data_IF_900903170928
#
_entry.id   IF_900903170928
#
_cell.length_a   1.000
_cell.length_b   1.000
_cell.length_c   1.000
_cell.angle_alpha   90.00
_cell.angle_beta   90.00
_cell.angle_gamma   90.00
#
_symmetry.space_group_name_H-M   'P 1'
#
loop_
_entity.id
_entity.type
_entity.pdbx_description
1 polymer ?
#
# COMPACT_ATOMS: atom_id res chain seq x y z
N UNK A 1 5.07 43.75 12.51
CA UNK A 1 4.38 42.92 13.45
C UNK A 1 3.55 41.88 11.96
N UNK A 2 4.31 41.20 11.45
CA UNK A 2 4.01 40.35 10.43
C UNK A 2 4.20 39.11 10.98
N UNK A 3 2.64 38.81 10.15
CA UNK A 3 1.86 37.29 10.44
C UNK A 3 2.61 36.51 9.28
N UNK A 4 3.59 35.87 9.71
CA UNK A 4 4.17 34.26 9.10
C UNK A 4 3.17 33.74 8.49
N UNK A 5 2.59 33.80 7.58
CA UNK A 5 1.47 32.54 7.29
C UNK A 5 2.69 30.76 7.19
N UNK A 6 1.94 29.92 7.57
CA UNK A 6 2.40 28.54 8.04
C UNK A 6 3.29 28.01 7.02
N UNK A 7 4.18 27.86 7.34
CA UNK A 7 4.79 26.40 6.60
C UNK A 7 3.25 25.25 5.78
N UNK A 8 2.97 25.45 4.62
CA UNK A 8 2.68 24.15 4.36
C UNK A 8 3.54 23.03 4.01
N UNK A 9 3.68 22.39 5.17
CA UNK A 9 3.77 20.72 5.07
C UNK A 9 3.28 20.15 3.69
N UNK A 10 4.23 19.94 2.65
CA UNK A 10 3.74 19.47 1.56
C UNK A 10 3.55 18.23 2.25
N UNK A 11 1.94 17.35 1.91
CA UNK A 11 1.43 16.49 2.44
C UNK A 11 2.35 15.42 1.55
N UNK A 12 3.17 14.54 2.45
CA UNK A 12 3.89 13.76 2.54
C UNK A 12 2.11 12.55 1.96
N UNK A 13 2.70 11.78 0.64
CA UNK A 13 1.08 11.16 -0.27
C UNK A 13 0.43 10.64 0.81
N UNK A 14 -0.34 11.20 1.03
CA UNK A 14 -1.72 10.85 1.96
C UNK A 14 -2.02 9.38 1.22
N UNK A 15 -1.13 8.38 1.77
CA UNK A 15 -1.08 7.16 0.95
C UNK A 15 -2.57 6.63 1.84
N UNK A 16 -3.65 5.99 0.96
CA UNK A 16 -4.85 5.75 1.44
C UNK A 16 -4.76 4.76 1.86
N UNK A 17 -5.56 4.52 3.45
CA UNK A 17 -5.30 3.64 4.03
C UNK A 17 -5.68 1.92 3.94
N UNK A 18 -4.03 1.36 3.84
CA UNK A 18 -4.18 -0.18 3.52
C UNK A 18 -4.55 -0.17 2.25
N UNK A 19 -4.19 0.54 1.14
CA UNK A 19 -4.15 0.42 -0.09
C UNK A 19 -3.44 -0.79 -0.85
N UNK A 20 -2.35 -1.23 0.02
CA UNK A 20 -1.50 -2.63 -0.98
C UNK A 20 -2.29 -3.65 -0.68
N UNK A 21 -2.63 -3.80 0.28
CA UNK A 21 -3.79 -5.13 0.60
C UNK A 21 -4.97 -5.39 0.09
N UNK A 22 -5.44 -4.27 -0.21
CA UNK A 22 -6.63 -4.18 -0.95
C UNK A 22 -6.64 -4.55 -2.81
N UNK A 23 -5.37 -3.86 -2.84
CA UNK A 23 -4.47 -4.05 -4.48
C UNK A 23 -4.06 -5.90 -4.61
N UNK A 24 -3.61 -6.33 -2.92
CA UNK A 24 -3.35 -7.81 -2.87
C UNK A 24 -4.15 -8.54 -3.25
N UNK A 25 -5.28 -8.17 -2.45
CA UNK A 25 -7.01 -8.99 -2.51
C UNK A 25 -7.46 -8.59 -3.67
N UNK A 26 -7.41 -7.32 -4.69
CA UNK A 26 -7.87 -7.90 -5.95
C UNK A 26 -7.42 -8.43 -6.97
N UNK A 27 -6.14 -8.68 -6.71
CA UNK A 27 -5.05 -9.42 -8.02
C UNK A 27 -5.85 -10.79 -7.59
N UNK A 28 -5.78 -11.36 -5.93
CA UNK A 28 -6.16 -13.06 -6.02
C UNK A 28 -7.39 -13.09 -6.54
N UNK A 29 -8.52 -12.29 -6.21
CA UNK A 29 -10.04 -12.16 -6.87
C UNK A 29 -9.90 -12.26 -8.09
N UNK A 30 -9.30 -11.27 -8.66
CA UNK A 30 -8.92 -11.10 -10.38
C UNK A 30 -8.81 -12.83 -10.88
N UNK A 31 -7.59 -13.44 -10.87
CA UNK A 31 -6.68 -14.94 -10.83
C UNK A 31 -8.07 -15.49 -10.82
N UNK A 32 -8.85 -15.46 -9.82
CA UNK A 32 -9.47 -16.57 -9.42
C UNK A 32 -11.13 -16.65 -9.78
N UNK A 33 -11.59 -15.99 -9.77
CA UNK A 33 -12.98 -15.18 -10.43
C UNK A 33 -13.08 -14.25 -11.18
N UNK A 34 -12.34 -13.89 -11.98
CA UNK A 34 -12.50 -12.64 -13.57
C UNK A 34 -12.80 -11.92 -12.76
N UNK A 35 -14.43 -11.63 -13.85
CA UNK A 35 -15.79 -11.16 -13.97
C UNK A 35 -16.64 -11.60 -13.08
N UNK A 36 -16.38 -12.76 -12.73
CA UNK A 36 -18.01 -13.47 -11.99
C UNK A 36 -18.04 -12.88 -10.46
N UNK A 37 -19.01 -12.43 -10.43
CA UNK A 37 -19.41 -12.48 -8.74
C UNK A 37 -18.89 -13.70 -7.88
N UNK A 38 -18.54 -13.10 -6.34
CA UNK A 38 -18.27 -13.97 -5.54
C UNK A 38 -18.36 -13.19 -4.33
N UNK A 39 -18.35 -13.83 -3.30
CA UNK A 39 -19.10 -13.84 -1.42
C UNK A 39 -18.05 -13.64 -0.89
N UNK A 40 -18.28 -13.04 0.11
CA UNK A 40 -17.15 -12.79 1.19
C UNK A 40 -16.51 -14.55 1.69
N UNK A 41 -17.15 -15.90 1.67
CA UNK A 41 -17.18 -16.83 2.12
C UNK A 41 -16.12 -17.65 0.81
N UNK A 42 -16.58 -17.47 -0.20
CA UNK A 42 -15.18 -17.51 -0.63
C UNK A 42 -13.91 -16.68 -0.69
N UNK A 43 -13.97 -15.80 -0.52
CA UNK A 43 -12.54 -14.94 -0.14
C UNK A 43 -11.87 -15.95 1.22
N UNK A 44 -12.25 -15.84 2.18
CA UNK A 44 -12.66 -17.06 4.07
C UNK A 44 -11.87 -18.06 3.50
N UNK A 45 -11.57 -18.58 2.04
CA UNK A 45 -10.51 -19.93 2.11
C UNK A 45 -9.26 -19.46 1.38
N UNK A 46 -9.16 -17.86 1.46
CA UNK A 46 -7.86 -17.54 1.22
C UNK A 46 -6.75 -17.14 2.73
N UNK A 47 -5.75 -18.54 3.21
CA UNK A 47 -5.54 -18.18 4.38
C UNK A 47 -4.69 -17.36 4.92
N UNK A 48 -4.41 -16.48 3.96
CA UNK A 48 -3.44 -15.23 4.62
C UNK A 48 -4.28 -13.60 3.98
N UNK A 49 -5.37 -13.55 4.19
CA UNK A 49 -6.01 -12.00 4.09
C UNK A 49 -6.46 -12.01 5.50
N UNK A 50 -5.95 -11.19 6.07
CA UNK A 50 -6.79 -10.44 8.05
C UNK A 50 -7.50 -9.77 7.00
N UNK A 51 -8.59 -9.92 8.21
CA UNK A 51 -9.82 -8.83 7.97
C UNK A 51 -10.71 -8.57 6.60
N UNK A 52 -10.91 -9.71 5.79
CA UNK A 52 -11.72 -9.68 4.90
C UNK A 52 -12.77 -8.60 4.51
N UNK A 53 -13.74 -8.56 5.64
CA UNK A 53 -14.66 -7.39 5.48
C UNK A 53 -14.20 -6.15 5.71
N UNK A 54 -13.47 -6.07 6.19
CA UNK A 54 -12.61 -4.19 6.06
C UNK A 54 -12.53 -3.79 4.91
N UNK A 55 -11.66 -5.12 4.32
CA UNK A 55 -10.56 -5.37 3.11
C UNK A 55 -11.78 -4.83 1.75
N UNK A 56 -12.85 -5.70 1.93
CA UNK A 56 -13.80 -5.58 0.59
C UNK A 56 -14.69 -4.39 0.88
N UNK A 57 -14.72 -3.47 1.95
CA UNK A 57 -15.33 -2.38 1.99
C UNK A 57 -14.50 -1.34 2.33
N UNK A 58 -13.11 -1.31 2.06
CA UNK A 58 -12.10 -0.54 1.47
C UNK A 58 -12.33 -0.05 -0.35
N UNK A 59 -12.12 -2.09 -0.61
CA UNK A 59 -11.47 -1.78 -2.16
C UNK A 59 -12.86 -1.77 -2.74
N UNK A 60 -14.02 -1.64 -1.92
CA UNK A 60 -15.36 -1.25 -2.57
C UNK A 60 -15.07 0.72 -2.56
N UNK A 61 -14.75 1.23 -1.36
CA UNK A 61 -14.82 2.17 -1.52
C UNK A 61 -13.40 2.86 -1.83
N UNK A 62 -12.60 2.33 -3.18
CA UNK A 62 -11.58 2.93 -3.54
C UNK A 62 -11.98 2.63 -5.01
N UNK A 63 -12.95 1.90 -5.15
CA UNK A 63 -13.82 1.56 -6.64
C UNK A 63 -13.42 0.19 -7.06
N UNK A 64 -12.99 -1.17 -6.44
CA UNK A 64 -11.86 -1.62 -6.82
C UNK A 64 -13.00 -3.24 -7.33
N UNK A 65 -13.97 -3.08 -5.99
CA UNK A 65 -15.32 -3.68 -6.43
C UNK A 65 -16.35 -2.99 -6.58
N UNK A 66 -17.94 -3.53 -7.03
CA UNK A 66 -19.23 -3.47 -6.52
C UNK A 66 -19.25 -4.44 -5.79
N UNK A 67 -21.04 -3.91 -5.12
CA UNK A 67 -21.70 -4.25 -4.13
C UNK A 67 -22.92 -4.81 -4.59
N UNK A 68 -23.69 -5.88 -4.53
CA UNK A 68 -24.66 -6.08 -5.06
C UNK A 68 -25.56 -6.94 -4.33
N UNK A 69 -26.09 -6.49 -3.76
CA UNK A 69 -26.83 -6.79 -2.43
C UNK A 69 -25.78 -7.61 -1.50
N UNK A 70 -25.31 -8.97 -1.68
CA UNK A 70 -24.30 -9.48 -0.42
C UNK A 70 -23.18 -10.34 -1.70
N UNK A 71 -23.27 -10.33 -2.88
CA UNK A 71 -22.26 -10.36 -3.48
C UNK A 71 -21.41 -9.10 -3.83
N UNK A 72 -19.86 -9.67 -4.49
CA UNK A 72 -19.24 -8.89 -4.93
C UNK A 72 -18.99 -9.09 -5.94
N UNK A 73 -18.26 -7.97 -7.17
CA UNK A 73 -17.68 -8.82 -8.03
C UNK A 73 -16.74 -7.24 -8.80
N UNK A 74 -15.86 -7.64 -9.35
CA UNK A 74 -14.71 -6.54 -9.95
C UNK A 74 -15.33 -6.00 -10.54
N UNK A 75 -14.96 -4.50 -10.43
CA UNK A 75 -15.61 -3.28 -11.17
C UNK A 75 -14.74 -3.41 -12.28
N UNK A 76 -13.34 -3.42 -12.80
CA UNK A 76 -12.73 -2.74 -13.76
C UNK A 76 -11.95 -4.12 -13.56
N UNK A 77 -11.34 -4.74 -14.88
CA UNK A 77 -10.07 -6.09 -15.03
C UNK A 77 -8.44 -4.83 -15.25
N UNK A 78 -8.06 -5.82 -14.68
CA UNK A 78 -6.47 -5.29 -14.35
C UNK A 78 -5.57 -4.73 -15.86
N UNK A 79 -6.32 -5.06 -16.97
CA UNK A 79 -6.28 -4.38 -18.40
C UNK A 79 -6.83 -3.73 -18.82
N UNK A 80 -7.93 -3.20 -18.19
CA UNK A 80 -8.76 -2.31 -18.60
C UNK A 80 -8.30 -1.12 -19.41
N UNK A 81 -8.59 -0.23 -19.99
CA UNK A 81 -8.37 0.87 -20.06
C UNK A 81 -8.37 2.39 -19.06
N UNK A 82 -7.42 3.34 -19.42
CA UNK A 82 -7.34 4.07 -18.22
C UNK A 82 -8.60 4.84 -18.43
N UNK A 83 -9.47 4.87 -19.83
CA UNK A 83 -11.14 5.82 -19.67
C UNK A 83 -11.83 4.85 -18.84
N UNK A 84 -12.22 3.38 -19.30
CA UNK A 84 -12.60 2.48 -18.47
C UNK A 84 -12.54 2.85 -16.70
N UNK A 85 -11.30 2.53 -16.28
CA UNK A 85 -10.80 3.17 -14.55
C UNK A 85 -11.50 4.06 -14.16
N UNK A 86 -11.23 5.62 -15.44
CA UNK A 86 -11.70 6.80 -15.08
C UNK A 86 -13.23 7.07 -14.79
N UNK A 87 -13.95 5.99 -16.06
CA UNK A 87 -15.68 6.34 -15.94
C UNK A 87 -15.95 5.40 -14.97
N UNK A 88 -15.41 4.16 -14.14
CA UNK A 88 -16.07 3.75 -13.12
C UNK A 88 -15.78 4.18 -11.77
N UNK A 89 -15.04 5.08 -11.33
CA UNK A 89 -14.73 5.68 -10.30
C UNK A 89 -15.60 7.08 -10.39
N UNK A 90 -15.69 7.69 -11.64
CA UNK A 90 -16.59 8.56 -11.75
C UNK A 90 -17.62 8.71 -11.78
N UNK A 91 -18.62 7.17 -12.18
CA UNK A 91 -19.56 6.90 -12.01
C UNK A 91 -20.10 6.39 -10.13
N UNK A 92 -19.13 6.41 -9.39
CA UNK A 92 -19.57 5.84 -8.21
C UNK A 92 -19.34 7.34 -7.55
N UNK A 93 -18.43 7.81 -7.67
CA UNK A 93 -18.41 9.60 -6.81
C UNK A 93 -19.82 10.24 -7.44
N UNK A 94 -20.17 9.97 -8.69
CA UNK A 94 -21.87 10.95 -9.15
C UNK A 94 -22.82 9.86 -8.28
N UNK A 95 -22.76 8.68 -8.06
CA UNK A 95 -23.54 8.23 -7.24
C UNK A 95 -23.52 8.41 -6.19
N UNK A 96 -22.80 8.35 -4.83
CA UNK A 96 -22.41 8.56 -3.83
C UNK A 96 -23.14 10.07 -3.35
N UNK A 97 -22.47 11.28 -4.24
CA UNK A 97 -22.87 12.66 -4.88
C UNK A 97 -24.70 12.87 -4.77
N UNK A 98 -25.27 11.87 -5.62
CA UNK A 98 -26.41 12.14 -5.96
C UNK A 98 -27.33 11.20 -4.44
N UNK A 99 -26.69 9.98 -3.92
CA UNK A 99 -27.65 9.90 -2.70
C UNK A 99 -27.53 10.76 -1.72
N UNK A 100 -26.33 11.66 -1.00
CA UNK A 100 -26.04 12.45 0.12
C UNK A 100 -27.38 13.25 -0.66
N UNK A 101 -26.93 14.14 -2.03
CA UNK A 101 -28.48 15.08 -1.97
C UNK A 101 -29.73 14.72 -2.30
N UNK A 102 -29.89 13.20 -2.10
CA UNK A 102 -31.48 13.18 -2.26
C UNK A 102 -31.49 12.64 -0.36
N UNK A 103 -31.14 12.76 -0.15
CA UNK A 103 -30.96 12.70 1.55
C UNK A 103 -30.76 13.67 2.12
N UNK A 104 -30.26 15.02 1.90
CA UNK A 104 -30.69 16.27 1.88
C UNK A 104 -31.56 16.72 1.70
N UNK A 105 -32.16 16.45 0.73
CA UNK A 105 -33.43 16.81 0.60
C UNK A 105 -34.57 16.52 0.92
N UNK A 106 -34.28 15.10 1.47
CA UNK A 106 -35.36 14.21 2.16
C UNK A 106 -35.43 15.17 3.99
N UNK A 107 -34.41 15.49 4.27
CA UNK A 107 -34.54 16.45 5.49
C UNK A 107 -34.54 17.55 5.49
N UNK A 108 -34.72 18.07 4.61
CA UNK A 108 -34.98 19.38 4.17
C UNK A 108 -36.76 19.31 3.56
N UNK A 109 -36.94 18.33 2.71
CA UNK A 109 -38.62 18.58 2.98
C UNK A 109 -39.42 17.70 3.76
N UNK A 110 -38.97 17.04 5.01
CA UNK A 110 -39.20 16.59 6.36
C UNK A 110 -39.64 17.77 6.82
N UNK A 111 -38.93 18.95 6.98
CA UNK A 111 -39.37 20.14 8.28
C UNK A 111 -40.46 21.43 7.48
N UNK A 112 -40.54 21.56 6.07
CA UNK A 112 -40.80 23.05 5.32
C UNK A 112 -41.86 23.24 4.64
N UNK A 113 -42.75 23.28 5.58
CA UNK A 113 -44.11 23.70 5.02
C UNK A 113 -43.72 25.55 4.75
N UNK A 114 -43.78 25.70 3.88
CA UNK A 114 -43.42 27.49 3.09
C UNK A 114 -42.59 28.39 3.44
N UNK A 115 -41.90 28.82 2.47
CA UNK A 115 -40.81 29.73 2.57
C UNK A 115 -39.92 30.24 1.21
N UNK A 116 -40.36 30.20 -0.52
CA UNK A 116 -39.25 29.93 -1.31
C UNK A 116 -38.66 32.27 -1.06
N UNK A 117 -37.85 31.70 -0.98
CA UNK A 117 -36.32 32.59 -1.94
C UNK A 117 -35.33 31.87 -2.53
N UNK A 118 -35.74 32.53 -4.46
CA UNK A 118 -34.33 32.15 -5.15
C UNK A 118 -33.10 33.24 -4.65
N UNK A 119 -31.93 32.08 -5.23
CA UNK A 119 -30.60 33.48 -4.96
C UNK A 119 -29.55 32.26 -6.44
N UNK A 120 -29.19 32.89 -7.52
CA UNK A 120 -28.17 32.39 -8.52
C UNK A 120 -26.88 32.37 -7.96
N UNK A 121 -25.90 32.06 -8.46
CA UNK A 121 -24.82 32.69 -8.49
C UNK A 121 -23.21 31.84 -8.83
N UNK A 122 -22.83 32.31 -9.97
CA UNK A 122 -21.73 31.24 -10.33
C UNK A 122 -20.18 31.52 -9.75
N UNK A 123 -19.67 30.31 -10.16
CA UNK A 123 -18.35 29.95 -11.15
C UNK A 123 -17.06 31.23 -10.92
N UNK A 124 -15.83 30.25 -10.60
CA UNK A 124 -14.98 30.75 -11.21
C UNK A 124 -13.78 29.53 -11.42
N UNK A 125 -13.38 29.85 -12.58
CA UNK A 125 -12.35 28.47 -12.69
C UNK A 125 -11.30 29.30 -12.97
N UNK A 126 -9.69 28.36 -12.17
CA UNK A 126 -8.26 29.15 -12.04
C UNK A 126 -7.44 27.65 -12.53
N UNK A 127 -6.81 28.07 -13.41
CA UNK A 127 -5.58 27.20 -14.08
C UNK A 127 -4.30 27.06 -13.73
N UNK A 128 -3.78 26.54 -13.13
CA UNK A 128 -2.34 26.29 -12.85
C UNK A 128 -1.40 25.30 -13.43
N UNK A 129 -0.77 25.64 -14.06
CA UNK A 129 0.20 24.48 -14.85
C UNK A 129 1.97 25.22 -14.74
N UNK A 130 2.61 23.76 -13.99
CA UNK A 130 3.96 23.77 -13.59
C UNK A 130 4.76 22.43 -13.94
N UNK A 131 5.26 22.70 -14.97
CA UNK A 131 6.92 21.83 -15.01
C UNK A 131 7.48 22.34 -14.43
N UNK A 132 7.98 21.11 -13.73
CA UNK A 132 9.20 20.73 -12.39
C UNK A 132 10.22 19.90 -13.46
N UNK A 133 11.62 20.09 -14.05
CA UNK A 133 12.35 19.50 -14.50
C UNK A 133 13.14 18.78 -13.22
N UNK A 134 13.51 17.52 -13.28
CA UNK A 134 14.27 17.08 -12.17
C UNK A 134 15.05 16.14 -12.68
N UNK A 135 16.46 16.63 -12.06
CA UNK A 135 17.85 16.43 -12.94
C UNK A 135 18.42 15.38 -11.71
N UNK A 136 18.27 14.12 -12.70
CA UNK A 136 18.19 12.58 -11.82
C UNK A 136 20.16 12.71 -11.62
N UNK A 137 20.37 12.41 -10.30
CA UNK A 137 21.99 12.45 -9.98
C UNK A 137 22.24 10.66 -10.47
N UNK A 138 22.48 10.16 -11.19
CA UNK A 138 22.98 8.99 -11.49
C UNK A 138 23.94 8.42 -10.33
N UNK A 139 24.04 8.13 -9.51
CA UNK A 139 24.98 7.25 -8.52
C UNK A 139 24.72 6.12 -8.17
N UNK A 140 26.33 5.72 -9.10
CA UNK A 140 26.72 4.29 -9.07
C UNK A 140 26.55 3.47 -7.83
N UNK A 141 25.28 2.44 -8.07
CA UNK A 141 24.93 1.77 -6.59
C UNK A 141 26.06 0.86 -6.82
N UNK A 142 27.28 0.82 -6.13
CA UNK A 142 27.88 -0.34 -5.63
C UNK A 142 26.26 -1.35 -4.45
N UNK A 143 26.65 -2.38 -5.17
CA UNK A 143 25.89 -3.17 -5.00
C UNK A 143 24.79 -3.74 -3.61
N UNK A 144 24.97 -2.39 -2.34
CA UNK A 144 24.42 -2.72 -1.34
C UNK A 144 24.29 -3.48 -0.28
N UNK A 145 25.58 -4.22 -0.82
CA UNK A 145 25.85 -6.39 -0.12
C UNK A 145 26.67 -5.93 0.89
N UNK A 146 26.54 -5.13 1.98
CA UNK A 146 27.66 -5.57 3.06
C UNK A 146 27.58 -6.53 3.73
N UNK A 147 28.22 -7.22 4.50
CA UNK A 147 28.10 -8.61 5.53
C UNK A 147 28.51 -7.61 6.85
N UNK A 148 27.14 -7.82 7.28
CA UNK A 148 27.05 -6.86 8.70
C UNK A 148 27.44 -7.94 10.10
N UNK A 149 27.76 -7.70 11.48
CA UNK A 149 28.31 -8.56 12.41
C UNK A 149 27.18 -7.99 13.63
N UNK A 150 26.56 -8.87 14.15
CA UNK A 150 25.75 -8.77 15.34
C UNK A 150 25.81 -9.57 16.83
N UNK A 151 26.51 -9.33 17.26
CA UNK A 151 27.00 -10.46 18.34
C UNK A 151 28.01 -11.17 18.16
N UNK A 152 28.37 -12.36 17.82
CA UNK A 152 29.16 -13.28 17.45
C UNK A 152 28.48 -14.04 15.83
N UNK A 153 27.66 -13.58 15.70
CA UNK A 153 26.96 -13.72 14.00
C UNK A 153 27.27 -13.17 12.99
N UNK A 154 27.17 -13.46 11.66
CA UNK A 154 27.27 -12.60 10.66
C UNK A 154 25.88 -12.60 9.67
N UNK A 155 25.55 -11.38 9.21
CA UNK A 155 24.52 -11.03 8.24
C UNK A 155 24.75 -10.37 6.94
N UNK A 156 24.25 -11.05 6.14
CA UNK A 156 24.06 -10.22 4.76
C UNK A 156 23.12 -9.81 4.72
N UNK A 157 23.58 -8.18 3.85
CA UNK A 157 22.51 -7.34 4.35
C UNK A 157 22.20 -7.17 3.03
N UNK A 158 20.54 -7.13 2.84
CA UNK A 158 19.53 -6.25 1.77
C UNK A 158 18.92 -5.30 2.22
N UNK A 159 19.61 -4.33 1.27
CA UNK A 159 18.71 -2.66 1.46
C UNK A 159 17.54 -2.36 0.41
N UNK A 160 16.25 -1.91 1.29
CA UNK A 160 14.99 -1.78 1.07
C UNK A 160 14.79 -0.84 0.73
N UNK A 161 14.40 0.02 -0.47
CA UNK A 161 13.96 1.33 -0.71
C UNK A 161 12.26 1.28 -0.64
N UNK A 162 12.07 2.53 -0.39
CA UNK A 162 10.33 2.47 -0.40
C UNK A 162 10.21 2.29 -2.00
N UNK A 163 10.84 2.11 -2.84
CA UNK A 163 10.42 1.67 -4.54
C UNK A 163 10.07 0.08 -4.36
N UNK A 164 10.77 -0.36 -3.61
CA UNK A 164 10.58 -1.74 -3.54
C UNK A 164 9.63 -2.69 -2.59
N UNK A 165 8.64 -3.53 -4.02
CA UNK A 165 7.75 -4.46 -3.93
C UNK A 165 8.58 -5.57 -3.40
N UNK A 166 7.90 -6.59 -2.66
CA UNK A 166 7.94 -7.85 -2.02
C UNK A 166 8.96 -8.45 -2.57
N UNK A 167 8.35 -8.58 -4.03
CA UNK A 167 9.01 -9.80 -5.11
C UNK A 167 10.44 -9.46 -5.47
N UNK A 168 10.94 -7.59 -5.71
CA UNK A 168 11.99 -7.28 -5.38
C UNK A 168 12.78 -7.67 -4.19
N UNK A 169 12.57 -6.90 -3.29
CA UNK A 169 13.41 -8.17 -1.63
C UNK A 169 13.15 -9.32 -1.54
N UNK A 170 12.32 -9.83 -2.53
CA UNK A 170 12.57 -11.47 -2.24
C UNK A 170 13.60 -12.06 -3.62
N UNK A 171 13.74 -11.67 -4.50
CA UNK A 171 14.60 -12.13 -5.01
C UNK A 171 16.13 -11.59 -4.75
N UNK A 172 16.07 -9.97 -4.63
CA UNK A 172 17.41 -9.77 -3.73
C UNK A 172 17.93 -10.70 -2.76
N UNK A 173 16.80 -11.75 -1.64
CA UNK A 173 17.14 -11.99 -0.83
C UNK A 173 17.57 -13.77 -1.38
N UNK A 174 16.86 -13.91 -2.36
CA UNK A 174 17.25 -15.58 -2.86
C UNK A 174 18.76 -15.53 -4.05
N UNK A 175 19.27 -13.98 -4.57
CA UNK A 175 20.57 -14.04 -5.31
C UNK A 175 21.46 -13.52 -4.02
N UNK A 176 21.54 -13.62 -2.99
CA UNK A 176 22.21 -13.37 -1.68
C UNK A 176 22.88 -14.59 -1.02
N UNK A 177 23.85 -15.08 -1.77
CA UNK A 177 24.68 -16.12 -0.80
C UNK A 177 24.59 -15.69 0.28
N UNK A 178 23.94 -16.79 1.06
CA UNK A 178 23.73 -17.16 2.72
C UNK A 178 25.18 -18.05 3.41
N UNK A 179 26.02 -18.72 2.30
CA UNK A 179 27.38 -18.84 2.90
C UNK A 179 27.91 -18.66 3.55
N UNK A 180 28.63 -19.24 4.72
CA UNK A 180 28.73 -18.67 6.04
C UNK A 180 28.44 -17.73 6.94
N UNK A 181 27.25 -17.27 6.51
CA UNK A 181 26.21 -16.20 7.68
C UNK A 181 25.04 -17.13 8.28
N UNK A 182 24.74 -16.05 9.31
CA UNK A 182 23.46 -16.93 10.03
C UNK A 182 22.32 -16.49 9.64
N UNK A 183 22.21 -15.60 9.17
CA UNK A 183 20.93 -15.13 8.06
C UNK A 183 21.22 -14.19 7.34
N UNK A 184 20.20 -13.05 7.22
CA UNK A 184 19.50 -11.66 6.35
C UNK A 184 19.76 -10.70 7.16
N UNK A 185 20.05 -9.21 6.69
CA UNK A 185 19.47 -8.08 7.51
C UNK A 185 19.00 -6.96 6.30
N UNK A 186 17.92 -7.33 7.07
CA UNK A 186 17.17 -5.94 6.00
C UNK A 186 17.02 -4.67 6.41
N UNK A 187 18.09 -3.45 5.62
CA UNK A 187 17.83 -2.37 5.67
C UNK A 187 17.20 -1.19 5.08
N UNK A 188 16.76 -0.58 5.88
CA UNK A 188 16.63 1.21 5.02
C UNK A 188 16.66 2.37 5.94
N UNK A 189 16.25 3.15 5.35
CA UNK A 189 15.99 4.44 5.90
C UNK A 189 15.09 4.77 6.85
N UNK A 190 14.93 4.89 8.33
CA UNK A 190 14.53 4.82 9.51
C UNK A 190 12.82 5.09 9.53
N UNK A 191 12.11 5.83 8.01
CA UNK A 191 11.18 6.30 8.46
C UNK A 191 10.20 5.05 7.55
N UNK A 192 11.12 3.91 6.75
CA UNK A 192 10.58 2.77 6.13
C UNK A 192 11.09 2.03 6.91
N UNK A 193 11.11 1.86 8.49
CA UNK A 193 10.83 1.07 9.20
C UNK A 193 9.36 0.29 9.61
N UNK A 194 9.23 0.51 9.35
CA UNK A 194 7.22 0.08 9.33
C UNK A 194 7.14 -1.34 7.98
N UNK A 195 7.87 -0.38 7.05
CA UNK A 195 7.60 -1.49 5.47
C UNK A 195 8.64 -2.37 6.01
N UNK A 196 9.83 -2.64 6.53
CA UNK A 196 10.68 -2.96 6.57
C UNK A 196 10.09 -4.86 7.81
N UNK A 197 9.78 -4.07 8.67
CA UNK A 197 8.65 -4.97 9.20
C UNK A 197 7.35 -6.12 8.83
N UNK A 198 6.90 -5.20 7.84
CA UNK A 198 6.00 -6.01 6.95
C UNK A 198 6.52 -7.14 6.02
N UNK A 199 7.72 -6.92 5.37
CA UNK A 199 8.31 -7.57 4.75
C UNK A 199 8.93 -8.82 5.25
N UNK A 200 9.78 -8.48 6.69
CA UNK A 200 10.43 -9.44 7.97
C UNK A 200 8.81 -10.65 8.30
N UNK A 201 7.10 -9.85 8.39
CA UNK A 201 6.49 -10.87 8.86
C UNK A 201 6.22 -11.72 7.57
N UNK A 202 6.15 -11.52 6.42
CA UNK A 202 5.35 -12.11 5.24
C UNK A 202 6.89 -13.25 5.17
N UNK A 203 7.77 -12.75 5.40
CA UNK A 203 9.30 -13.54 4.89
C UNK A 203 9.15 -14.71 6.15
N UNK A 204 8.71 -14.26 7.35
CA UNK A 204 8.72 -15.42 8.33
C UNK A 204 7.17 -16.33 8.27
N UNK A 205 6.25 -16.23 7.72
CA UNK A 205 4.98 -16.72 7.36
C UNK A 205 5.69 -18.18 6.66
N UNK A 206 5.05 -19.33 6.88
CA UNK A 206 5.48 -20.56 6.63
C UNK A 206 4.67 -20.91 4.71
N UNK A 207 4.22 -20.11 4.70
CA UNK A 207 3.00 -20.56 3.29
C UNK A 207 4.16 -19.92 2.13
N UNK A 208 5.09 -19.10 2.49
CA UNK A 208 5.86 -18.47 1.30
C UNK A 208 7.11 -19.28 1.05
N UNK A 209 7.34 -20.18 2.19
CA UNK A 209 8.47 -21.43 1.39
C UNK A 209 7.72 -22.84 0.94
N UNK A 210 6.67 -22.58 1.04
CA UNK A 210 6.18 -24.10 0.08
C UNK A 210 5.91 -23.21 -1.23
N UNK A 211 5.68 -22.25 -1.55
CA UNK A 211 5.16 -21.75 -3.13
C UNK A 211 6.84 -21.05 -4.22
N UNK A 212 7.75 -20.74 -3.02
CA UNK A 212 8.68 -19.84 -3.12
C UNK A 212 10.60 -20.69 -3.13
N UNK A 213 11.13 -20.36 -4.22
CA UNK A 213 12.71 -21.47 -4.24
C UNK A 213 13.52 -20.58 -3.13
N UNK A 214 12.97 -20.36 -1.56
CA UNK A 214 13.76 -20.40 -0.98
C UNK A 214 13.90 -21.17 0.01
N UNK A 215 15.41 -22.34 0.05
CA UNK A 215 15.56 -23.17 0.76
C UNK A 215 15.58 -23.04 1.87
N UNK A 216 15.01 -21.94 2.94
CA UNK A 216 15.34 -21.96 3.94
C UNK A 216 14.67 -20.77 4.79
N UNK A 217 13.25 -21.62 5.96
CA UNK A 217 12.91 -20.39 6.76
C UNK A 217 13.19 -19.48 7.12
N UNK A 218 13.02 -18.06 7.94
CA UNK A 218 13.44 -17.10 8.58
C UNK A 218 12.56 -16.84 9.74
N UNK A 219 13.36 -16.10 11.14
CA UNK A 219 12.88 -15.98 12.36
C UNK A 219 13.40 -14.76 12.45
N UNK A 220 12.33 -13.37 12.90
CA UNK A 220 13.15 -12.16 13.75
C UNK A 220 13.69 -12.97 14.44
N UNK A 221 14.60 -11.99 14.71
CA UNK A 221 15.96 -11.94 16.10
C UNK A 221 15.89 -10.85 17.05
N UNK A 222 16.56 -9.65 15.72
CA UNK A 222 16.52 -8.52 16.61
C UNK A 222 16.56 -7.16 15.57
N UNK A 223 16.45 -6.37 16.15
CA UNK A 223 16.10 -4.38 15.08
C UNK A 223 17.07 -3.52 15.81
N UNK A 224 17.38 -2.73 15.21
CA UNK A 224 18.25 -1.67 15.88
C UNK A 224 17.63 -0.80 14.81
N UNK A 225 18.25 1.02 14.90
CA UNK A 225 18.13 2.16 14.19
C UNK A 225 19.78 2.86 14.89
N UNK A 226 20.05 2.74 13.60
CA UNK A 226 21.57 3.31 13.54
C UNK A 226 21.57 4.55 12.87
N UNK A 227 22.55 5.64 13.25
CA UNK A 227 22.71 6.90 12.13
C UNK A 227 23.19 7.77 13.33
N UNK A 228 24.45 8.99 13.22
CA UNK A 228 24.64 10.02 14.37
C UNK A 228 23.44 11.42 14.24
N UNK A 229 22.94 11.57 12.89
CA UNK A 229 22.01 12.60 12.17
C UNK A 229 20.59 11.93 12.48
N UNK A 230 19.57 12.49 12.95
CA UNK A 230 18.09 12.03 13.26
C UNK A 230 17.09 11.95 11.47
N UNK A 231 17.72 12.73 10.83
CA UNK A 231 17.08 12.32 9.28
C UNK A 231 18.25 11.75 8.54
N UNK A 232 19.43 11.06 9.01
CA UNK A 232 20.35 9.85 8.04
C UNK A 232 20.15 8.85 9.18
N UNK A 233 19.07 8.55 9.72
CA UNK A 233 18.57 7.16 10.83
C UNK A 233 18.56 5.99 9.89
N UNK A 234 19.21 4.92 10.10
CA UNK A 234 19.00 3.38 9.14
C UNK A 234 18.35 2.67 10.20
N UNK A 235 17.31 2.46 9.64
CA UNK A 235 16.53 0.56 10.54
C UNK A 235 17.15 -0.10 9.67
N UNK A 236 17.21 -1.16 10.78
CA UNK A 236 18.55 -2.68 10.53
C UNK A 236 17.25 -3.65 11.22
N UNK A 237 16.92 -5.06 10.57
CA UNK A 237 15.94 -5.94 11.08
C UNK A 237 16.82 -7.43 10.89
N UNK A 238 17.41 -8.01 11.56
CA UNK A 238 17.71 -9.33 11.78
C UNK A 238 17.06 -9.98 11.67
N UNK A 239 17.35 -11.11 10.78
CA UNK A 239 16.88 -12.06 10.31
C UNK A 239 17.77 -13.19 10.02
N UNK A 240 17.03 -14.64 11.60
CA UNK A 240 17.80 -16.01 11.59
C UNK A 240 17.25 -17.08 10.25
N UNK A 241 18.30 -17.06 9.58
CA UNK A 241 17.91 -18.46 9.26
C UNK A 241 17.55 -19.62 10.44
N UNK A 242 16.31 -20.62 10.05
CA UNK A 242 16.02 -21.50 10.70
C UNK A 242 16.77 -22.40 10.13
N UNK A 243 17.59 -23.39 10.68
CA UNK A 243 18.23 -24.57 10.37
C UNK A 243 17.17 -26.15 10.53
N UNK A 244 16.47 -26.76 9.04
CA UNK A 244 15.26 -27.40 8.84
C UNK A 244 16.19 -28.45 9.04
#
# INVERSE_FOLDING_TARGET
MERRITNWNMCSSTSLPRIDDCLELYLIVTDRHGTSTFTRDDINQYRHIEDVESLLELGVAYGLFAVDSSQYRIRCEPDASRADWQEATTERATTIQRTISNRLESMRGSGAVNGSVAATGSKTTVDSDTTTDSVRTELQRDDGREVLQHESDRYTSVFVSESDGFDAVFEALVSVPVDDCAGVVLRAPGEYASHVQRFADRLCTNSIVDESSLSTSYRKEYSDVVGDDKNELEFRLFLRELST
#
